data_IF_363264820600
#
_entry.id   IF_363264820600
#
_cell.length_a   1.000
_cell.length_b   1.000
_cell.length_c   1.000
_cell.angle_alpha   90.00
_cell.angle_beta   90.00
_cell.angle_gamma   90.00
#
_symmetry.space_group_name_H-M   'P 1'
#
loop_
_entity.id
_entity.type
_entity.pdbx_description
1 polymer ?
#
# COMPACT_ATOMS: atom_id res chain seq x y z
N UNK A 1 -29.17 8.95 12.80
CA UNK A 1 -28.87 7.68 12.07
C UNK A 1 -28.08 6.14 12.05
N UNK A 2 -28.65 5.74 12.86
CA UNK A 2 -27.86 4.05 12.67
C UNK A 2 -27.58 3.28 11.43
N UNK A 3 -26.21 4.20 10.77
CA UNK A 3 -26.22 3.15 9.31
C UNK A 3 -26.51 1.89 9.93
N UNK A 4 -27.09 0.66 9.12
CA UNK A 4 -27.19 -0.56 9.29
C UNK A 4 -25.59 -1.32 8.77
N UNK A 5 -25.52 -2.08 8.98
CA UNK A 5 -24.35 -3.34 9.68
C UNK A 5 -24.10 -3.24 7.56
N UNK A 6 -24.88 -3.37 7.17
CA UNK A 6 -25.10 -3.93 5.48
C UNK A 6 -24.97 -2.75 4.95
N UNK A 7 -25.32 -1.35 5.19
CA UNK A 7 -24.60 -0.27 4.39
C UNK A 7 -23.67 0.00 4.43
N UNK A 8 -22.87 -0.49 5.83
CA UNK A 8 -21.28 0.28 6.08
C UNK A 8 -20.53 -1.29 5.27
N UNK A 9 -21.25 -2.50 4.80
CA UNK A 9 -20.28 -2.97 3.58
C UNK A 9 -20.48 -2.82 2.72
N UNK A 10 -21.73 -2.21 2.13
CA UNK A 10 -22.17 -1.59 0.65
C UNK A 10 -21.05 -0.61 0.43
N UNK A 11 -20.77 0.22 1.43
CA UNK A 11 -20.38 1.56 1.42
C UNK A 11 -18.19 1.05 1.14
N UNK A 12 -18.16 -0.13 2.31
CA UNK A 12 -16.64 -0.60 1.95
C UNK A 12 -16.60 -1.34 0.93
N UNK A 13 -17.45 -1.86 -0.16
CA UNK A 13 -17.31 -2.69 -1.19
C UNK A 13 -17.44 -1.12 -2.31
N UNK A 14 -17.83 -0.15 -2.83
CA UNK A 14 -17.74 0.74 -3.57
C UNK A 14 -16.39 1.08 -3.33
N UNK A 15 -15.65 2.06 -1.89
CA UNK A 15 -14.14 2.26 -2.03
C UNK A 15 -13.37 1.05 -2.58
N UNK A 16 -13.41 -0.27 -2.43
CA UNK A 16 -12.73 -1.38 -2.93
C UNK A 16 -12.54 -0.96 -4.37
N UNK A 17 -13.91 -0.77 -4.75
CA UNK A 17 -14.31 -1.01 -6.48
C UNK A 17 -13.68 0.31 -6.95
N UNK A 18 -13.57 1.36 -6.64
CA UNK A 18 -12.97 2.91 -6.67
C UNK A 18 -11.53 2.46 -6.75
N UNK A 19 -11.04 1.91 -5.46
CA UNK A 19 -9.27 2.12 -5.49
C UNK A 19 -8.66 1.05 -6.54
N UNK A 20 -9.64 -0.16 -6.94
CA UNK A 20 -9.11 -0.73 -7.98
C UNK A 20 -9.62 -0.49 -9.61
N UNK A 21 -10.52 0.51 -9.42
CA UNK A 21 -10.54 0.85 -10.63
C UNK A 21 -9.97 2.20 -11.25
N UNK A 22 -8.91 2.91 -10.13
CA UNK A 22 -8.17 3.79 -10.18
C UNK A 22 -6.56 3.62 -10.64
N UNK A 23 -6.10 2.73 -10.04
CA UNK A 23 -5.26 1.83 -10.37
C UNK A 23 -5.28 0.86 -11.64
N UNK A 24 -6.66 0.17 -11.81
CA UNK A 24 -6.94 -0.26 -13.50
C UNK A 24 -6.42 1.09 -14.46
N UNK A 25 -7.31 1.67 -14.44
CA UNK A 25 -7.17 2.88 -15.35
C UNK A 25 -5.36 3.67 -15.42
N UNK A 26 -4.84 3.62 -14.65
CA UNK A 26 -3.55 4.31 -14.30
C UNK A 26 -3.17 2.85 -14.68
N UNK A 27 -3.11 1.75 -14.63
CA UNK A 27 -2.09 0.54 -15.46
C UNK A 27 -2.45 0.43 -16.83
N UNK A 28 -3.65 0.92 -17.31
CA UNK A 28 -3.73 0.57 -18.55
C UNK A 28 -3.27 2.05 -19.26
N UNK A 29 -3.65 3.40 -18.97
CA UNK A 29 -2.73 4.41 -19.49
C UNK A 29 -1.23 4.07 -19.80
N UNK A 30 -0.56 3.61 -18.29
CA UNK A 30 0.66 2.94 -18.64
C UNK A 30 1.10 1.98 -19.81
N UNK A 31 0.08 1.20 -20.13
CA UNK A 31 0.58 0.13 -20.97
C UNK A 31 0.62 0.87 -22.47
N UNK A 32 -1.18 1.25 -22.60
CA UNK A 32 -1.50 1.79 -23.75
C UNK A 32 -0.52 3.22 -24.83
N UNK A 33 0.34 3.55 -23.77
CA UNK A 33 1.07 4.62 -24.19
C UNK A 33 2.47 3.82 -24.43
N UNK A 34 2.63 3.89 -26.02
CA UNK A 34 4.09 3.27 -26.62
C UNK A 34 5.24 3.72 -26.23
N UNK A 35 4.79 4.73 -25.72
CA UNK A 35 6.22 5.80 -25.29
C UNK A 35 7.21 5.34 -23.86
N UNK A 36 8.54 5.04 -24.13
CA UNK A 36 8.96 4.53 -22.84
C UNK A 36 9.11 5.47 -21.61
N UNK A 37 8.78 6.46 -21.85
CA UNK A 37 9.32 7.77 -20.93
C UNK A 37 7.76 7.95 -20.12
N UNK A 38 6.78 7.33 -20.27
CA UNK A 38 5.51 7.25 -19.66
C UNK A 38 5.66 6.94 -18.37
N UNK A 39 6.62 6.09 -17.80
CA UNK A 39 6.95 6.04 -16.33
C UNK A 39 7.69 6.91 -15.63
N UNK A 40 8.81 7.59 -16.16
CA UNK A 40 9.64 8.24 -15.42
C UNK A 40 9.40 9.67 -15.81
N UNK A 41 8.81 10.76 -16.88
CA UNK A 41 9.12 11.43 -17.46
C UNK A 41 7.39 11.97 -17.78
N UNK A 42 6.47 11.12 -17.67
CA UNK A 42 4.71 11.82 -17.64
C UNK A 42 4.25 11.38 -16.22
N UNK A 43 4.99 11.24 -15.27
CA UNK A 43 4.53 10.85 -13.78
C UNK A 43 3.41 9.26 -13.66
N UNK A 44 3.83 8.60 -14.81
CA UNK A 44 2.92 7.56 -14.32
C UNK A 44 3.76 6.88 -13.36
N UNK A 45 5.00 6.60 -13.02
CA UNK A 45 5.12 6.21 -11.47
C UNK A 45 4.55 6.76 -10.32
N UNK A 46 4.30 8.32 -10.56
CA UNK A 46 3.85 9.36 -9.35
C UNK A 46 2.30 8.97 -8.98
N UNK A 47 1.15 8.43 -10.27
CA UNK A 47 0.05 7.86 -10.07
C UNK A 47 -0.08 6.80 -9.84
N UNK A 48 0.88 5.83 -10.01
CA UNK A 48 0.86 4.56 -9.55
C UNK A 48 1.22 4.36 -8.12
N UNK A 49 2.46 5.21 -7.84
CA UNK A 49 2.54 5.04 -6.36
C UNK A 49 1.14 5.90 -5.39
N UNK A 50 0.83 6.93 -5.95
CA UNK A 50 -0.53 7.10 -5.16
C UNK A 50 -1.40 6.32 -5.46
N UNK A 51 -1.94 5.83 -6.31
CA UNK A 51 -3.06 4.56 -6.48
C UNK A 51 -2.47 3.53 -5.49
N UNK A 52 -1.09 2.88 -5.66
CA UNK A 52 -0.61 1.64 -4.62
C UNK A 52 -1.07 2.29 -2.77
N UNK A 53 -0.56 3.44 -3.11
CA UNK A 53 -0.35 4.14 -1.50
C UNK A 53 -1.79 3.99 -0.42
N UNK A 54 -2.98 4.14 -1.33
CA UNK A 54 -4.12 4.60 -1.45
C UNK A 54 -4.62 3.30 -0.81
N UNK A 55 -4.51 1.96 -1.53
CA UNK A 55 -4.67 0.86 -1.48
C UNK A 55 -3.86 0.36 -0.19
N UNK A 56 -2.80 0.55 0.01
CA UNK A 56 -1.93 -0.36 1.29
C UNK A 56 -2.60 0.44 2.35
N UNK A 57 -3.04 2.04 2.51
CA UNK A 57 -3.55 2.68 3.18
C UNK A 57 -4.96 2.56 3.96
N UNK A 58 -5.74 1.89 3.21
CA UNK A 58 -6.71 1.52 2.64
C UNK A 58 -7.47 0.27 3.90
N UNK A 59 -8.28 0.34 5.21
CA UNK A 59 -8.38 -0.54 5.91
C UNK A 59 -7.71 -1.26 6.73
N UNK A 60 -6.56 -0.46 6.93
CA UNK A 60 -5.60 -0.69 8.35
C UNK A 60 -6.11 -0.25 9.28
N UNK A 61 -6.10 -1.10 10.49
CA UNK A 61 -6.95 -1.28 11.69
C UNK A 61 -6.11 -0.11 12.26
N UNK A 62 -7.02 1.11 13.37
CA UNK A 62 -6.06 1.62 13.86
C UNK A 62 -6.12 1.15 15.36
N UNK A 63 -4.18 0.70 15.28
CA UNK A 63 -3.80 -0.11 16.28
C UNK A 63 -3.94 1.20 17.48
N UNK A 64 -4.62 1.36 18.71
CA UNK A 64 -5.20 2.57 19.18
C UNK A 64 -4.30 2.55 20.80
N UNK A 65 -2.47 2.04 20.56
CA UNK A 65 -1.16 1.78 21.75
C UNK A 65 -0.33 2.60 21.44
N UNK A 66 -0.32 3.87 21.66
CA UNK A 66 0.64 4.55 21.72
C UNK A 66 1.03 5.75 20.46
N UNK A 67 0.58 5.18 19.57
CA UNK A 67 0.63 6.11 18.36
C UNK A 67 -0.37 6.33 17.35
N UNK A 68 -0.81 7.68 16.98
CA UNK A 68 -2.32 7.72 16.21
C UNK A 68 -2.22 8.04 15.16
N UNK A 69 -1.17 7.19 14.18
CA UNK A 69 -1.04 7.04 13.17
C UNK A 69 -1.11 6.02 12.15
N UNK A 70 -2.11 5.99 11.31
CA UNK A 70 -2.96 4.69 10.20
C UNK A 70 -1.75 4.52 9.35
N UNK A 71 -0.71 3.59 9.48
CA UNK A 71 0.58 3.55 8.17
C UNK A 71 0.73 2.06 8.37
N UNK A 72 1.06 1.39 6.95
CA UNK A 72 1.19 -0.02 7.01
C UNK A 72 3.10 -0.32 6.69
N UNK A 73 3.68 0.77 8.09
CA UNK A 73 5.18 0.54 7.88
C UNK A 73 5.34 -0.83 8.82
N UNK A 74 4.78 -1.55 9.60
CA UNK A 74 5.06 -2.47 10.09
C UNK A 74 4.29 -3.58 9.65
N UNK A 75 3.06 -3.62 8.58
CA UNK A 75 3.11 -4.40 7.96
C UNK A 75 4.05 -5.16 6.62
N UNK A 76 4.75 -3.53 6.11
CA UNK A 76 5.75 -4.12 5.24
C UNK A 76 6.95 -4.51 5.62
N UNK A 77 7.36 -3.95 7.38
CA UNK A 77 8.84 -4.45 8.08
C UNK A 77 8.55 -5.96 7.94
N UNK A 78 7.54 -6.88 8.31
CA UNK A 78 7.51 -7.95 8.26
C UNK A 78 7.99 -8.91 7.06
N UNK A 79 8.11 -8.45 6.06
CA UNK A 79 8.86 -8.87 4.69
C UNK A 79 10.05 -9.59 4.74
N UNK A 80 10.99 -9.18 5.73
CA UNK A 80 12.37 -9.36 5.94
C UNK A 80 11.98 -10.77 6.97
N UNK A 81 10.95 -11.00 7.43
CA UNK A 81 10.92 -12.48 8.30
C UNK A 81 10.49 -13.29 7.31
N UNK A 82 9.40 -12.92 6.47
CA UNK A 82 8.77 -14.24 5.56
C UNK A 82 9.61 -14.06 4.43
N UNK A 83 10.23 -13.24 4.12
CA UNK A 83 11.38 -13.57 2.80
C UNK A 83 12.90 -12.87 2.79
N UNK A 84 13.77 -13.50 3.87
CA UNK A 84 14.64 -12.78 4.12
C UNK A 84 15.72 -12.39 2.84
N UNK A 85 15.48 -12.87 1.58
CA UNK A 85 15.93 -12.69 0.09
C UNK A 85 15.73 -10.98 -0.17
N UNK A 86 14.49 -10.71 0.06
CA UNK A 86 13.66 -9.56 0.45
C UNK A 86 14.10 -8.44 1.19
N UNK A 87 14.59 -8.94 2.11
CA UNK A 87 15.02 -8.09 3.57
C UNK A 87 15.66 -6.74 3.53
N UNK A 88 16.76 -6.98 2.82
CA UNK A 88 17.70 -5.62 2.51
C UNK A 88 17.09 -3.91 1.69
N UNK A 89 15.93 -4.78 0.74
CA UNK A 89 14.98 -3.70 0.16
C UNK A 89 14.36 -3.40 1.01
N UNK A 90 14.10 -3.49 2.12
CA UNK A 90 13.24 -2.60 3.22
C UNK A 90 13.59 -2.34 4.36
N UNK A 91 14.76 -2.92 5.04
CA UNK A 91 15.44 -2.74 5.68
C UNK A 91 16.75 -1.21 5.33
N UNK A 92 16.96 -1.02 4.68
CA UNK A 92 17.60 0.55 3.82
C UNK A 92 16.63 1.49 4.62
N UNK A 93 15.19 1.62 4.49
CA UNK A 93 14.19 2.52 4.73
C UNK A 93 14.15 2.22 6.59
N UNK A 94 14.55 1.85 7.31
CA UNK A 94 14.48 1.53 9.09
C UNK A 94 14.88 2.37 9.45
N UNK A 95 16.22 3.43 9.03
CA UNK A 95 16.91 4.18 9.52
C UNK A 95 16.89 5.67 8.81
N UNK A 96 15.57 5.31 8.24
CA UNK A 96 15.32 7.10 7.35
C UNK A 96 14.80 7.92 8.78
N UNK A 97 15.63 9.17 9.07
CA UNK A 97 14.61 10.04 9.50
C UNK A 97 13.35 10.64 8.77
N UNK A 98 12.20 11.69 9.30
CA UNK A 98 11.32 12.26 9.00
C UNK A 98 11.90 13.47 7.84
N UNK A 99 11.98 13.83 7.03
CA UNK A 99 12.33 15.21 6.64
C UNK A 99 11.29 16.48 6.78
N UNK A 100 12.13 16.79 7.55
CA UNK A 100 11.52 18.34 8.64
C UNK A 100 11.13 19.35 7.52
N UNK A 101 10.32 19.20 6.27
CA UNK A 101 10.14 19.99 5.40
C UNK A 101 8.71 20.67 6.09
N UNK A 102 8.53 21.57 6.35
CA UNK A 102 7.96 22.51 7.15
C UNK A 102 7.13 22.01 8.57
N UNK A 103 7.70 22.99 9.29
CA UNK A 103 7.50 22.53 10.74
C UNK A 103 6.74 21.87 11.87
N UNK A 104 5.60 20.98 10.91
CA UNK A 104 4.56 19.45 11.50
C UNK A 104 5.83 18.47 11.29
N UNK A 105 6.30 17.88 12.94
CA UNK A 105 6.83 16.75 12.97
C UNK A 105 5.87 15.56 11.96
N UNK A 106 6.50 14.97 10.78
CA UNK A 106 5.51 13.79 11.23
C UNK A 106 6.11 12.67 12.30
N UNK A 107 4.72 12.59 12.96
CA UNK A 107 4.24 11.79 14.18
C UNK A 107 4.35 10.55 13.67
N UNK A 108 5.03 9.61 13.19
CA UNK A 108 4.84 8.06 12.80
C UNK A 108 6.40 7.46 11.51
N UNK A 109 5.87 6.40 11.29
CA UNK A 109 6.79 5.97 10.21
C UNK A 109 6.22 6.13 8.98
N UNK A 110 5.24 7.01 8.73
CA UNK A 110 4.43 6.67 7.35
C UNK A 110 5.10 6.90 6.17
N UNK A 111 5.93 7.94 6.62
CA UNK A 111 7.09 8.87 5.17
C UNK A 111 8.24 7.36 5.27
N UNK A 112 8.38 6.28 6.35
CA UNK A 112 9.38 5.15 5.57
C UNK A 112 8.64 4.36 4.54
N UNK A 113 7.05 4.13 4.75
CA UNK A 113 6.53 3.42 4.19
C UNK A 113 6.06 3.70 2.66
N UNK A 114 5.90 5.06 2.41
CA UNK A 114 5.73 5.84 1.09
C UNK A 114 6.83 6.04 0.82
N UNK A 115 8.04 6.02 1.44
CA UNK A 115 9.66 5.98 0.37
C UNK A 115 9.65 4.63 -0.03
N UNK A 116 9.64 3.71 0.40
CA UNK A 116 9.39 2.27 0.16
C UNK A 116 8.76 1.79 -0.64
N UNK A 117 8.01 1.95 -0.93
CA UNK A 117 6.68 2.04 -2.11
C UNK A 117 7.40 2.58 -3.22
N UNK A 118 7.67 4.37 -2.92
CA UNK A 118 8.44 4.48 -4.58
C UNK A 118 9.20 3.96 -5.09
N UNK A 119 10.22 3.61 -4.09
CA UNK A 119 11.53 2.95 -4.38
C UNK A 119 11.42 1.33 -4.63
N UNK A 120 10.75 0.80 -4.36
CA UNK A 120 9.61 -0.39 -4.47
C UNK A 120 9.19 -0.45 -6.29
N UNK A 121 8.47 0.40 -6.59
CA UNK A 121 7.73 0.44 -7.92
C UNK A 121 8.81 1.20 -8.66
N UNK A 122 10.08 1.77 -8.43
CA UNK A 122 11.32 2.26 -9.40
C UNK A 122 11.76 1.08 -9.70
N UNK A 123 12.38 -0.01 -8.43
CA UNK A 123 13.03 -1.42 -9.06
C UNK A 123 12.18 -2.34 -9.47
N UNK A 124 10.86 -2.64 -9.41
CA UNK A 124 10.01 -2.83 -10.48
C UNK A 124 10.06 -4.18 -9.04
N UNK A 125 10.22 -4.52 -7.58
CA UNK A 125 9.93 -5.30 -6.96
C UNK A 125 8.88 -5.29 -5.65
N UNK A 126 8.02 -4.27 -6.03
CA UNK A 126 6.39 -4.25 -5.08
C UNK A 126 5.82 -5.32 -5.22
N UNK A 127 5.42 -6.13 -6.28
CA UNK A 127 4.60 -7.09 -6.88
C UNK A 127 5.52 -8.28 -5.39
N UNK A 128 6.78 -8.40 -5.63
CA UNK A 128 7.78 -9.69 -5.33
C UNK A 128 7.46 -9.05 -3.81
N UNK A 129 7.52 -8.53 -3.40
CA UNK A 129 7.69 -8.52 -1.79
C UNK A 129 6.38 -8.55 -1.08
N UNK A 130 5.06 -7.97 -1.40
CA UNK A 130 3.73 -8.06 -0.66
C UNK A 130 3.63 -9.40 -1.19
N UNK A 131 3.64 -10.30 -2.46
CA UNK A 131 3.06 -11.76 -2.67
C UNK A 131 3.23 -12.12 -1.40
N UNK A 132 4.59 -12.49 -0.43
CA UNK A 132 4.77 -13.50 0.47
C UNK A 132 4.14 -12.59 2.00
N UNK A 133 3.81 -11.55 1.73
CA UNK A 133 3.21 -10.41 2.84
C UNK A 133 1.18 -11.30 3.06
N UNK A 134 0.85 -11.13 1.83
CA UNK A 134 -0.71 -11.32 1.32
C UNK A 134 -1.15 -13.25 1.51
N UNK A 135 0.60 -13.98 1.00
CA UNK A 135 0.07 -15.78 1.31
C UNK A 135 -0.80 -15.88 2.37
N UNK A 136 0.04 -15.20 3.79
CA UNK A 136 -0.62 -15.71 4.82
C UNK A 136 -1.16 -14.74 5.60
N UNK A 137 -2.61 -15.44 5.47
CA UNK A 137 -4.00 -14.25 5.46
C UNK A 137 -4.00 -13.65 7.22
N UNK A 138 -3.10 -14.55 8.24
CA UNK A 138 -3.60 -14.67 9.95
C UNK A 138 -2.34 -13.71 9.84
N UNK A 139 -1.38 -12.97 9.09
CA UNK A 139 -0.57 -11.77 8.92
C UNK A 139 -1.26 -10.67 8.79
N UNK A 140 -1.76 -10.96 7.45
CA UNK A 140 -2.68 -9.64 6.58
C UNK A 140 -3.78 -8.73 7.99
N UNK A 141 -4.34 -9.84 8.34
CA UNK A 141 -5.15 -9.58 9.60
C UNK A 141 -5.22 -9.12 10.64
N UNK A 142 -3.87 -9.17 11.10
CA UNK A 142 -3.29 -8.32 12.08
C UNK A 142 -3.08 -6.62 12.02
N UNK A 143 -3.07 -6.36 10.52
CA UNK A 143 -2.90 -4.58 10.56
C UNK A 143 -3.91 -4.54 9.51
N UNK A 144 -4.68 -5.02 8.89
CA UNK A 144 -5.99 -4.68 8.22
C UNK A 144 -7.54 -5.13 8.57
N UNK A 145 -8.81 -4.36 9.24
CA UNK A 145 -9.79 -4.80 9.15
C UNK A 145 -10.09 -5.89 8.28
N UNK A 146 -10.65 -7.13 8.93
CA UNK A 146 -10.85 -8.09 7.99
C UNK A 146 -12.41 -8.45 7.25
N UNK A 147 -12.00 -7.56 6.20
CA UNK A 147 -12.65 -8.05 4.90
C UNK A 147 -12.32 -7.30 3.56
N UNK A 148 -10.17 -7.28 3.76
CA UNK A 148 -9.86 -6.71 2.56
C UNK A 148 -9.18 -7.84 1.60
N UNK A 149 -9.60 -8.42 0.95
CA UNK A 149 -9.27 -9.32 -0.55
C UNK A 149 -9.33 -10.50 0.08
N UNK A 150 -10.24 -11.07 0.55
CA UNK A 150 -11.14 -12.25 0.68
C UNK A 150 -11.96 -12.62 -0.30
N UNK A 151 -12.16 -12.36 -1.87
CA UNK A 151 -13.12 -13.01 -3.18
C UNK A 151 -12.92 -11.97 -4.19
N UNK A 152 -11.29 -11.90 -4.82
CA UNK A 152 -11.20 -11.99 -6.03
C UNK A 152 -10.49 -12.78 -6.61
N UNK A 153 -11.23 -14.18 -6.74
CA UNK A 153 -10.79 -15.29 -7.84
C UNK A 153 -10.27 -14.71 -8.52
N UNK A 154 -9.32 -14.30 -8.88
CA UNK A 154 -8.91 -13.95 -10.35
C UNK A 154 -8.55 -15.22 -11.23
N UNK A 155 -9.76 -15.98 -11.28
CA UNK A 155 -9.93 -17.03 -12.76
C UNK A 155 -9.29 -15.69 -13.82
N UNK A 156 -8.29 -16.23 -14.68
CA UNK A 156 -7.83 -15.97 -16.04
C UNK A 156 -6.88 -16.79 -15.74
#
# INVERSE_FOLDING_TARGET
>A
MEITSEEKAEERRREHWKLLSSLKTTVEGLVSSSNPNVWSRYGGLQRLHKDMNQILSHGLKHEQVYYKQKDYWPFVWRVRYVSPHLASHVEQFSKLEPVLSSGLQSVGEGYKAERWLMHSLQVHLLSAQLRPLLKHQGHTRKYYNGKSASKTRFGI
#
